data_IF_074876850974
#
_entry.id   IF_074876850974
#
_cell.length_a   1.000
_cell.length_b   1.000
_cell.length_c   1.000
_cell.angle_alpha   90.00
_cell.angle_beta   90.00
_cell.angle_gamma   90.00
#
_symmetry.space_group_name_H-M   'P 1'
#
loop_
_entity.id
_entity.type
_entity.pdbx_description
1 polymer ?
#
# COMPACT_ATOMS: atom_id res chain seq x y z
N UNK A 1 57.93 -12.81 -7.36
CA UNK A 1 56.88 -14.37 -6.57
C UNK A 1 55.90 -12.99 -6.43
N UNK A 2 54.73 -12.67 -7.14
CA UNK A 2 53.90 -11.27 -6.34
C UNK A 2 52.54 -11.76 -5.59
N UNK A 3 52.70 -11.72 -4.32
CA UNK A 3 51.14 -12.07 -3.66
C UNK A 3 49.80 -11.47 -3.96
N UNK A 4 49.44 -12.54 -5.26
CA UNK A 4 47.88 -12.00 -4.89
C UNK A 4 47.67 -11.81 -3.61
N UNK A 5 47.12 -10.86 -3.20
CA UNK A 5 46.27 -10.58 -1.78
C UNK A 5 44.59 -10.06 -2.35
N UNK A 6 44.34 -11.97 -2.68
CA UNK A 6 42.89 -11.33 -2.82
C UNK A 6 41.83 -10.89 -2.04
N UNK A 7 41.09 -9.70 -2.04
CA UNK A 7 40.68 -8.88 -1.60
C UNK A 7 39.25 -9.62 -1.02
N UNK A 8 39.22 -9.71 0.28
CA UNK A 8 37.95 -10.29 1.12
C UNK A 8 36.82 -9.81 0.10
N UNK A 9 36.37 -11.16 -0.56
CA UNK A 9 34.18 -11.27 -1.31
C UNK A 9 33.90 -10.63 0.27
N UNK A 10 33.41 -9.16 -0.03
CA UNK A 10 32.19 -8.86 0.80
C UNK A 10 30.96 -9.33 0.66
N UNK A 11 31.02 -10.17 1.42
CA UNK A 11 29.25 -11.12 1.24
C UNK A 11 28.59 -9.98 1.76
N UNK A 12 27.54 -9.63 0.06
CA UNK A 12 26.61 -8.50 -0.01
C UNK A 12 25.47 -9.96 1.18
N UNK A 13 25.55 -9.45 2.28
CA UNK A 13 23.96 -9.71 3.35
C UNK A 13 23.00 -9.22 2.42
N UNK A 14 22.44 -10.84 1.74
CA UNK A 14 21.34 -10.57 0.75
C UNK A 14 20.07 -9.20 1.21
N UNK A 15 20.16 -7.85 0.57
CA UNK A 15 19.55 -7.06 1.28
C UNK A 15 18.13 -7.11 0.60
N UNK A 16 16.68 -7.61 1.79
CA UNK A 16 15.65 -7.83 1.25
C UNK A 16 14.77 -6.84 1.21
N UNK A 17 14.89 -6.21 0.03
CA UNK A 17 14.03 -5.37 0.09
C UNK A 17 12.59 -5.29 -0.29
N UNK A 18 11.44 -4.66 0.83
CA UNK A 18 10.05 -4.55 0.95
C UNK A 18 9.61 -4.17 -0.28
N UNK A 19 8.43 -4.76 -1.13
CA UNK A 19 7.38 -4.39 -1.59
C UNK A 19 6.35 -4.35 -1.59
N UNK A 20 5.60 -2.86 -1.99
CA UNK A 20 3.84 -2.97 -0.98
C UNK A 20 3.06 -3.93 -2.40
N UNK A 21 2.10 -4.31 -2.11
CA UNK A 21 1.20 -4.16 -2.98
C UNK A 21 -0.42 -4.03 -2.39
N UNK A 22 -0.94 -3.51 -3.16
CA UNK A 22 -2.59 -2.56 -2.68
C UNK A 22 -2.76 -2.11 -3.70
N UNK A 23 -3.83 -0.88 -3.96
CA UNK A 23 -4.28 -0.17 -4.59
C UNK A 23 -4.38 1.18 -3.95
N UNK A 24 -4.14 1.78 -5.27
CA UNK A 24 -4.22 3.58 -4.76
C UNK A 24 -5.52 4.03 -4.90
N UNK A 25 -6.19 4.31 -3.85
CA UNK A 25 -7.14 5.24 -3.06
C UNK A 25 -7.29 6.70 -3.63
N UNK A 26 -8.43 7.21 -4.27
CA UNK A 26 -8.67 8.71 -4.40
C UNK A 26 -9.24 9.13 -2.94
N UNK A 27 -9.63 10.07 -2.70
CA UNK A 27 -10.37 10.19 -1.00
C UNK A 27 -11.79 9.61 -1.23
N UNK A 28 -12.44 10.15 -2.23
CA UNK A 28 -13.72 9.53 -2.80
C UNK A 28 -13.65 7.95 -2.37
N UNK A 29 -13.25 7.09 -2.99
CA UNK A 29 -12.80 5.41 -2.92
C UNK A 29 -12.53 5.63 -1.20
N UNK A 30 -11.39 5.88 -0.95
CA UNK A 30 -11.09 6.32 0.92
C UNK A 30 -12.66 6.15 1.61
N UNK A 31 -13.62 7.24 0.92
CA UNK A 31 -14.66 7.45 2.28
C UNK A 31 -15.93 6.38 1.46
N UNK A 32 -15.95 5.67 0.67
CA UNK A 32 -17.18 4.84 0.25
C UNK A 32 -16.42 3.33 0.83
N UNK A 33 -15.36 3.00 1.38
CA UNK A 33 -14.62 1.93 2.26
C UNK A 33 -14.92 2.04 2.91
N UNK A 34 -14.92 3.55 3.90
CA UNK A 34 -15.16 3.98 5.52
C UNK A 34 -16.25 3.56 5.37
N UNK A 35 -17.33 4.15 4.45
CA UNK A 35 -18.80 3.75 4.96
C UNK A 35 -19.07 2.33 5.29
N UNK A 36 -18.25 1.07 4.59
CA UNK A 36 -18.78 0.20 4.80
C UNK A 36 -18.06 -0.38 6.36
N UNK A 37 -17.06 0.29 7.17
CA UNK A 37 -16.81 0.23 8.08
C UNK A 37 -17.01 0.61 9.36
N UNK A 38 -17.50 2.35 8.98
CA UNK A 38 -17.69 3.34 9.97
C UNK A 38 -18.99 3.28 10.27
N UNK A 39 -19.37 3.64 11.90
CA UNK A 39 -21.23 4.28 11.44
C UNK A 39 -21.34 5.43 10.81
N UNK A 40 -22.69 5.72 10.54
CA UNK A 40 -22.74 6.97 9.94
C UNK A 40 -22.59 8.40 10.63
N UNK A 41 -22.11 8.14 12.03
CA UNK A 41 -22.11 9.56 12.72
C UNK A 41 -20.59 9.90 12.94
N UNK A 42 -19.74 8.55 13.01
CA UNK A 42 -18.09 8.36 12.85
C UNK A 42 -17.62 9.62 11.54
N UNK A 43 -18.49 8.67 10.57
CA UNK A 43 -17.80 8.56 8.75
C UNK A 43 -18.76 10.45 8.73
N UNK A 44 -19.65 11.06 9.27
CA UNK A 44 -20.39 12.55 9.04
C UNK A 44 -19.18 13.31 9.85
N UNK A 45 -18.56 12.61 11.04
CA UNK A 45 -17.58 13.64 11.91
C UNK A 45 -16.77 14.04 11.68
N UNK A 46 -15.85 13.15 10.00
CA UNK A 46 -14.64 13.03 9.41
C UNK A 46 -15.21 14.08 8.63
N UNK A 47 -14.50 15.63 8.91
CA UNK A 47 -14.43 16.70 8.39
C UNK A 47 -13.77 16.90 6.98
N UNK A 48 -12.52 16.39 6.78
CA UNK A 48 -10.99 16.28 6.24
C UNK A 48 -10.91 15.02 5.55
N UNK A 49 -9.41 15.07 5.13
CA UNK A 49 -9.18 14.03 3.90
C UNK A 49 -8.24 13.19 5.47
N UNK A 50 -7.39 13.66 6.30
CA UNK A 50 -6.30 13.49 7.11
C UNK A 50 -7.62 12.83 8.52
N UNK A 51 -8.62 13.22 9.46
CA UNK A 51 -9.26 12.25 9.81
C UNK A 51 -10.37 11.08 9.91
N UNK A 52 -10.41 11.47 8.38
CA UNK A 52 -11.07 9.88 7.84
C UNK A 52 -9.81 9.00 7.93
N UNK A 53 -8.78 8.82 6.92
CA UNK A 53 -7.60 8.00 7.15
C UNK A 53 -7.52 7.44 8.65
N UNK A 54 -6.87 7.92 9.22
CA UNK A 54 -7.04 7.68 10.59
C UNK A 54 -7.94 6.97 11.11
N UNK A 55 -9.18 7.51 11.24
CA UNK A 55 -10.18 6.40 11.53
C UNK A 55 -10.53 5.42 10.44
N UNK A 56 -10.13 5.44 9.41
CA UNK A 56 -10.23 3.68 8.60
C UNK A 56 -8.96 3.25 8.90
N UNK A 57 -7.71 3.65 9.10
CA UNK A 57 -6.05 2.94 10.08
C UNK A 57 -6.92 2.39 11.43
N UNK A 58 -7.52 3.34 12.08
CA UNK A 58 -7.99 2.33 13.73
C UNK A 58 -8.81 1.51 13.99
N UNK A 59 -10.01 1.27 13.22
CA UNK A 59 -10.98 0.60 12.86
C UNK A 59 -10.65 -1.00 12.14
N UNK A 60 -9.32 -1.08 11.10
CA UNK A 60 -8.39 -1.73 10.46
C UNK A 60 -7.65 -2.60 11.58
N UNK A 61 -7.12 -2.03 12.49
CA UNK A 61 -6.02 -2.14 13.62
C UNK A 61 -6.82 -2.93 14.91
N UNK A 62 -8.53 -2.15 14.80
CA UNK A 62 -8.84 -2.96 16.05
C UNK A 62 -9.96 -4.07 15.21
N UNK A 63 -9.97 -4.02 14.46
CA UNK A 63 -10.58 -5.72 13.57
C UNK A 63 -9.39 -6.89 13.37
N UNK A 64 -8.10 -6.73 13.66
CA UNK A 64 -6.70 -6.87 13.18
C UNK A 64 -7.25 -7.37 11.87
N UNK A 65 -7.61 -6.52 10.74
CA UNK A 65 -7.68 -7.05 9.71
C UNK A 65 -5.85 -6.66 9.21
N UNK A 66 -5.75 -7.90 7.55
CA UNK A 66 -4.44 -8.12 7.49
C UNK A 66 -4.15 -7.40 6.23
N UNK A 67 -4.69 -5.79 6.06
CA UNK A 67 -4.51 -4.87 5.84
C UNK A 67 -4.19 -3.87 6.57
N UNK A 68 -3.95 -2.45 5.89
CA UNK A 68 -3.25 -1.05 6.26
C UNK A 68 -3.62 -0.08 5.05
N UNK A 69 -3.45 1.20 5.72
CA UNK A 69 -4.15 2.56 4.76
C UNK A 69 -2.52 3.39 4.99
N UNK A 70 -2.20 3.84 4.04
CA UNK A 70 -0.85 4.41 4.29
C UNK A 70 -1.10 5.67 2.91
N UNK A 71 -0.88 7.33 3.85
CA UNK A 71 -1.39 8.29 3.28
C UNK A 71 -0.32 8.28 1.89
N UNK A 72 0.06 9.05 0.89
CA UNK A 72 0.16 9.25 -0.22
C UNK A 72 -0.39 10.30 -1.32
N UNK A 73 0.71 10.89 -2.01
CA UNK A 73 0.34 11.76 -3.41
C UNK A 73 0.28 10.80 -4.47
N UNK A 74 -0.41 11.28 -5.37
CA UNK A 74 0.00 11.04 -6.62
C UNK A 74 1.31 11.79 -7.52
N UNK A 75 1.68 11.18 -8.45
CA UNK A 75 2.52 12.32 -9.28
C UNK A 75 2.38 13.69 -9.79
N UNK A 76 1.09 14.23 -9.27
CA UNK A 76 0.24 15.57 -9.49
C UNK A 76 0.58 16.22 -8.17
N UNK A 77 0.72 15.71 -7.03
CA UNK A 77 0.70 16.37 -6.00
C UNK A 77 -0.27 15.95 -5.22
N UNK A 78 -1.06 15.48 -5.69
CA UNK A 78 -2.72 15.19 -4.98
C UNK A 78 -2.70 13.92 -4.06
N UNK A 79 -3.32 14.03 -2.59
CA UNK A 79 -3.43 13.52 -1.79
C UNK A 79 -3.96 12.26 -2.21
N UNK A 80 -3.66 11.42 -1.57
CA UNK A 80 -4.39 9.73 -2.27
C UNK A 80 -3.91 8.52 -0.79
N UNK A 81 -4.56 7.30 -1.06
CA UNK A 81 -4.42 6.62 0.12
C UNK A 81 -3.88 5.38 -0.69
N UNK A 82 -2.88 4.94 0.10
CA UNK A 82 -2.78 3.31 -0.37
C UNK A 82 -2.89 2.62 0.18
N UNK A 83 -4.39 1.71 -0.01
CA UNK A 83 -4.93 0.30 0.50
C UNK A 83 -3.63 -0.82 0.67
N UNK A 84 -3.15 -1.16 1.68
CA UNK A 84 -1.74 -2.37 1.52
C UNK A 84 -2.45 -3.46 1.95
N UNK A 85 -2.31 -4.64 1.05
CA UNK A 85 -3.13 -5.64 0.77
C UNK A 85 -1.95 -6.61 1.72
N UNK A 86 -0.46 -6.53 0.94
CA UNK A 86 0.74 -7.69 1.20
C UNK A 86 1.76 -6.64 1.26
N UNK A 87 2.84 -7.44 1.83
CA UNK A 87 4.05 -6.94 1.51
C UNK A 87 4.86 -8.28 0.61
N UNK A 88 5.64 -7.70 -0.10
CA UNK A 88 6.21 -8.99 -0.88
C UNK A 88 7.59 -8.79 -0.72
N UNK A 89 8.05 -9.55 -0.05
CA UNK A 89 10.21 -9.33 -0.16
C UNK A 89 10.89 -9.58 -1.53
N UNK A 90 11.60 -8.83 -1.83
CA UNK A 90 12.62 -9.42 -3.01
C UNK A 90 14.08 -9.21 -2.47
N UNK A 91 14.57 -10.71 -2.79
CA UNK A 91 16.17 -10.97 -1.88
C UNK A 91 17.29 -10.64 -3.18
N UNK A 92 16.46 -10.04 -4.64
CA UNK A 92 17.75 -9.88 -5.17
C UNK A 92 17.84 -7.86 -5.59
N UNK A 93 16.53 -7.49 -5.16
CA UNK A 93 16.85 -6.27 -5.08
C UNK A 93 15.70 -5.62 -6.14
N UNK A 94 15.07 -6.73 -7.02
CA UNK A 94 14.34 -5.79 -8.40
C UNK A 94 13.11 -6.21 -7.81
N UNK A 95 12.30 -5.78 -8.50
CA UNK A 95 11.03 -5.19 -8.45
C UNK A 95 10.09 -6.42 -8.92
N UNK A 96 9.47 -7.45 -7.71
CA UNK A 96 9.29 -8.73 -8.64
C UNK A 96 7.74 -8.59 -9.97
N UNK A 97 8.05 -9.61 -10.36
CA UNK A 97 7.04 -9.70 -11.55
C UNK A 97 5.91 -10.00 -10.47
N UNK A 98 5.16 -9.18 -9.86
CA UNK A 98 3.48 -9.83 -10.12
C UNK A 98 2.63 -8.91 -10.61
N UNK A 99 1.45 -9.27 -10.91
CA UNK A 99 0.29 -8.66 -11.07
C UNK A 99 -0.78 -9.09 -10.16
N UNK A 100 -1.50 -8.25 -10.11
CA UNK A 100 -3.05 -8.55 -9.39
C UNK A 100 -4.13 -9.45 -10.12
N UNK A 101 -4.51 -10.34 -10.15
CA UNK A 101 -5.74 -11.30 -10.56
C UNK A 101 -6.35 -10.39 -10.97
N UNK A 102 -7.40 -10.49 -12.34
CA UNK A 102 -8.38 -9.39 -12.41
C UNK A 102 -9.63 -9.29 -11.87
N UNK A 103 -9.45 -10.67 -11.52
CA UNK A 103 -11.02 -11.11 -10.60
C UNK A 103 -11.03 -10.68 -8.92
N UNK A 104 -9.71 -10.35 -8.61
CA UNK A 104 -9.47 -9.46 -7.47
C UNK A 104 -10.00 -8.27 -7.44
N UNK A 105 -9.57 -7.88 -8.52
CA UNK A 105 -9.85 -6.36 -8.93
C UNK A 105 -10.97 -5.58 -8.95
N UNK A 106 -11.81 -6.80 -10.00
CA UNK A 106 -13.18 -6.71 -10.00
C UNK A 106 -14.11 -7.02 -9.12
N UNK A 107 -13.58 -7.70 -7.83
CA UNK A 107 -14.87 -7.95 -6.74
C UNK A 107 -14.10 -7.01 -5.66
N UNK A 108 -13.57 -6.49 -6.12
CA UNK A 108 -12.91 -4.94 -4.88
C UNK A 108 -14.02 -3.60 -5.72
N UNK A 109 -14.04 -3.63 -7.12
CA UNK A 109 -14.87 -2.51 -8.05
C UNK A 109 -16.49 -2.93 -7.81
N UNK A 110 -16.59 -4.05 -7.41
CA UNK A 110 -18.41 -4.49 -7.19
C UNK A 110 -18.92 -4.08 -5.36
N UNK A 111 -17.66 -4.75 -5.25
CA UNK A 111 -18.00 -4.84 -3.45
C UNK A 111 -18.18 -3.25 -2.67
N UNK A 112 -17.75 -2.20 -3.78
CA UNK A 112 -17.38 -0.79 -3.27
C UNK A 112 -17.93 0.23 -4.02
N UNK A 113 -18.41 -0.21 -5.29
CA UNK A 113 -18.73 0.44 -6.16
C UNK A 113 -17.90 1.62 -7.36
N UNK A 114 -17.13 0.79 -7.24
CA UNK A 114 -16.12 2.33 -8.13
C UNK A 114 -16.33 1.46 -9.90
N UNK A 115 -16.28 2.61 -10.27
CA UNK A 115 -15.91 2.65 -11.85
C UNK A 115 -14.49 2.16 -12.06
N UNK A 116 -13.56 1.98 -11.75
CA UNK A 116 -12.20 2.22 -11.60
C UNK A 116 -11.47 1.80 -10.37
N UNK A 117 -10.32 1.41 -10.25
CA UNK A 117 -9.35 1.23 -9.16
C UNK A 117 -7.90 0.90 -9.91
N UNK A 118 -6.80 1.72 -9.30
CA UNK A 118 -5.44 1.47 -9.53
C UNK A 118 -4.61 0.72 -8.60
N UNK A 119 -3.82 -1.00 -9.07
CA UNK A 119 -3.48 -2.08 -8.32
C UNK A 119 -2.04 -1.37 -8.10
N UNK A 120 -1.02 -1.34 -7.49
CA UNK A 120 0.02 -1.27 -7.20
C UNK A 120 0.97 -1.94 -6.72
N UNK A 121 2.26 -2.45 -7.22
CA UNK A 121 3.44 -2.78 -6.35
C UNK A 121 4.34 -1.69 -6.36
N UNK A 122 4.71 -1.01 -5.38
CA UNK A 122 5.86 -0.22 -5.06
C UNK A 122 6.77 -0.87 -4.00
N UNK A 123 8.24 -0.67 -4.80
CA UNK A 123 9.39 -0.84 -4.29
C UNK A 123 10.19 0.17 -3.82
N UNK A 124 10.19 0.52 -2.11
CA UNK A 124 10.56 1.53 -1.47
C UNK A 124 9.61 2.91 -1.46
N UNK A 125 8.90 2.94 -0.20
CA UNK A 125 8.06 3.82 0.06
C UNK A 125 8.93 4.60 0.50
N UNK A 126 9.27 5.76 -0.37
CA UNK A 126 9.75 7.01 -0.07
C UNK A 126 8.81 8.32 0.54
N UNK A 127 8.47 7.54 1.29
CA UNK A 127 7.22 8.52 2.48
C UNK A 127 8.31 10.28 2.06
N UNK A 128 8.27 11.24 1.42
CA UNK A 128 8.67 12.65 0.95
C UNK A 128 7.29 13.44 2.28
#
# INVERSE_FOLDING_TARGET
MDSEESEPRKDLQPICVPFVLGFLLTYTQLRAVAAKWLSHEVLASCKDDYTLHFRVVDVVQAKKERCTFLRTTDNSGEPRCLWVLRVIPSFDGKRPKYRMPEASIQRVLNAFGFDTISPLLVGSLTLT
#
